data_IF_453584435199
#
_entry.id   IF_453584435199
#
_cell.length_a   1.000
_cell.length_b   1.000
_cell.length_c   1.000
_cell.angle_alpha   90.00
_cell.angle_beta   90.00
_cell.angle_gamma   90.00
#
_symmetry.space_group_name_H-M   'P 1'
#
loop_
_entity.id
_entity.type
_entity.pdbx_description
1 polymer ?
#
# COMPACT_ATOMS: atom_id res chain seq x y z
N UNK A 1 54.86 -15.52 -23.12
CA UNK A 1 54.51 -15.55 -21.42
C UNK A 1 54.09 -14.20 -20.97
N UNK A 2 54.55 -13.17 -21.65
CA UNK A 2 54.47 -11.64 -21.58
C UNK A 2 52.83 -11.39 -21.50
N UNK A 3 52.68 -11.86 -22.67
CA UNK A 3 51.06 -11.22 -22.89
C UNK A 3 49.70 -11.70 -21.94
N UNK A 4 50.34 -12.53 -21.38
CA UNK A 4 49.02 -13.48 -20.02
C UNK A 4 49.80 -12.91 -18.79
N UNK A 5 51.00 -11.93 -18.60
CA UNK A 5 50.91 -11.40 -17.38
C UNK A 5 50.43 -10.36 -17.31
N UNK A 6 50.79 -9.40 -18.82
CA UNK A 6 49.56 -8.23 -19.26
C UNK A 6 48.71 -8.19 -19.21
N UNK A 7 47.64 -9.48 -19.39
CA UNK A 7 45.98 -9.41 -19.39
C UNK A 7 45.88 -9.51 -18.21
N UNK A 8 46.66 -10.44 -16.88
CA UNK A 8 46.45 -10.43 -15.49
C UNK A 8 46.07 -9.18 -15.07
N UNK A 9 47.66 -8.13 -15.56
CA UNK A 9 47.59 -7.02 -14.76
C UNK A 9 46.59 -6.09 -14.97
N UNK A 10 46.15 -6.10 -16.00
CA UNK A 10 45.18 -5.17 -16.96
C UNK A 10 43.51 -5.51 -16.05
N UNK A 11 43.37 -6.91 -15.67
CA UNK A 11 42.06 -7.52 -15.12
C UNK A 11 42.07 -7.16 -13.29
N UNK A 12 43.52 -7.26 -13.08
CA UNK A 12 43.60 -7.21 -11.61
C UNK A 12 43.43 -5.68 -11.37
N UNK A 13 43.90 -4.75 -12.04
CA UNK A 13 43.61 -2.85 -12.19
C UNK A 13 41.76 -2.61 -12.38
N UNK A 14 41.34 -3.36 -13.52
CA UNK A 14 39.76 -3.19 -13.23
C UNK A 14 39.13 -3.84 -12.03
N UNK A 15 39.60 -4.65 -11.82
CA UNK A 15 38.83 -5.48 -10.40
C UNK A 15 39.22 -4.03 -8.98
N UNK A 16 40.17 -3.62 -8.91
CA UNK A 16 40.63 -2.91 -7.94
C UNK A 16 40.14 -1.80 -8.47
N UNK A 17 40.02 -0.94 -9.29
CA UNK A 17 39.37 0.16 -9.67
C UNK A 17 37.50 0.40 -9.71
N UNK A 18 36.94 -1.09 -9.84
CA UNK A 18 35.47 -1.29 -9.32
C UNK A 18 35.73 -1.92 -7.70
N UNK A 19 36.43 -2.22 -7.27
CA UNK A 19 36.08 -2.21 -5.80
C UNK A 19 36.33 -0.82 -5.13
N UNK A 20 37.13 0.02 -5.69
CA UNK A 20 37.32 1.42 -5.00
C UNK A 20 35.57 2.03 -6.01
N UNK A 21 35.22 2.32 -6.60
CA UNK A 21 34.09 2.29 -7.12
C UNK A 21 32.85 2.16 -5.93
N UNK A 22 33.06 0.86 -5.79
CA UNK A 22 31.79 -0.20 -4.90
C UNK A 22 32.29 0.85 -3.54
N UNK A 23 33.11 0.98 -2.38
CA UNK A 23 33.40 1.57 -1.91
C UNK A 23 33.04 3.25 -1.56
N UNK A 24 33.40 3.61 -2.83
CA UNK A 24 32.69 4.89 -2.77
C UNK A 24 31.39 5.38 -2.52
N UNK A 25 30.93 4.62 -3.00
CA UNK A 25 29.26 4.12 -3.04
C UNK A 25 28.61 4.03 -1.94
N UNK A 26 29.55 3.08 -1.45
CA UNK A 26 29.13 2.59 -0.04
C UNK A 26 29.22 3.59 1.23
N UNK A 27 29.90 4.29 0.73
CA UNK A 27 30.44 5.72 1.95
C UNK A 27 29.36 6.94 1.66
N UNK A 28 29.00 6.91 -0.22
CA UNK A 28 27.97 7.88 -0.24
C UNK A 28 26.74 8.07 0.46
N UNK A 29 26.30 6.35 0.11
CA UNK A 29 24.99 6.20 0.83
C UNK A 29 24.85 6.16 2.61
N UNK A 30 26.30 5.21 2.73
CA UNK A 30 26.41 5.22 4.07
C UNK A 30 26.29 6.84 4.93
N UNK A 31 26.76 8.17 4.50
CA UNK A 31 27.07 9.33 4.83
C UNK A 31 25.51 9.63 4.61
N UNK A 32 24.08 9.26 3.61
CA UNK A 32 23.14 9.92 3.09
C UNK A 32 21.94 9.66 4.12
N UNK A 33 22.62 7.99 4.61
CA UNK A 33 21.55 7.44 5.83
C UNK A 33 21.74 7.89 6.85
N UNK A 34 23.01 8.86 7.05
CA UNK A 34 23.25 9.12 8.49
C UNK A 34 22.51 10.50 8.78
N UNK A 35 22.72 11.07 7.42
CA UNK A 35 21.75 12.72 7.74
C UNK A 35 20.29 12.41 8.08
N UNK A 36 19.65 11.43 7.28
CA UNK A 36 18.39 11.08 7.38
C UNK A 36 17.86 11.12 8.62
N UNK A 37 18.92 10.08 9.43
CA UNK A 37 18.56 9.04 10.73
C UNK A 37 18.60 10.09 11.71
N UNK A 38 19.57 11.47 11.62
CA UNK A 38 19.77 12.31 12.63
C UNK A 38 18.17 13.27 12.34
N UNK A 39 17.75 13.76 11.16
CA UNK A 39 17.05 14.50 10.86
C UNK A 39 15.35 13.54 11.42
N UNK A 40 15.67 12.53 11.52
CA UNK A 40 14.47 11.97 11.82
C UNK A 40 14.73 11.31 13.66
N UNK A 41 15.35 11.80 13.80
CA UNK A 41 15.83 11.87 15.23
C UNK A 41 15.19 12.92 16.12
N UNK A 42 15.69 14.19 15.26
CA UNK A 42 15.33 15.29 15.32
C UNK A 42 13.38 15.81 15.44
N UNK A 43 12.35 15.36 14.46
CA UNK A 43 11.24 15.05 13.75
C UNK A 43 10.58 14.23 15.23
N UNK A 44 11.23 13.07 15.70
CA UNK A 44 10.42 12.16 16.57
C UNK A 44 10.30 13.13 17.99
N UNK A 45 11.64 13.58 18.32
CA UNK A 45 11.39 14.56 19.49
C UNK A 45 10.36 15.37 19.84
N UNK A 46 9.40 15.91 18.80
CA UNK A 46 8.27 16.87 18.45
C UNK A 46 7.30 15.84 19.38
N UNK A 47 6.81 14.89 19.48
CA UNK A 47 6.07 14.21 19.62
C UNK A 47 5.79 12.79 18.45
N UNK A 48 4.45 12.79 19.13
CA UNK A 48 3.47 11.63 18.31
C UNK A 48 2.55 12.66 16.98
N UNK A 49 3.05 12.15 15.59
CA UNK A 49 2.38 12.31 14.46
C UNK A 49 1.44 11.64 14.29
N UNK A 50 0.30 11.82 13.09
CA UNK A 50 -0.95 10.90 12.48
C UNK A 50 0.05 10.44 10.92
N UNK A 51 -0.04 9.54 10.99
CA UNK A 51 0.49 8.88 9.47
C UNK A 51 -0.63 9.16 8.43
N UNK A 52 -0.45 9.60 7.23
CA UNK A 52 -0.96 9.63 6.32
C UNK A 52 -0.66 9.22 5.36
N UNK A 53 -0.85 8.05 4.66
CA UNK A 53 -0.70 7.03 3.26
C UNK A 53 -1.42 6.97 2.58
N UNK A 54 -0.90 7.73 1.31
CA UNK A 54 -1.57 7.84 -0.46
C UNK A 54 -0.63 6.94 -1.11
N UNK A 55 -1.38 6.35 -2.46
CA UNK A 55 -0.73 5.38 -3.30
C UNK A 55 -0.65 6.11 -4.51
N UNK A 56 -1.07 7.24 -5.07
CA UNK A 56 -0.84 7.82 -6.44
C UNK A 56 -1.00 9.05 -6.38
N UNK A 57 0.00 9.56 -7.74
CA UNK A 57 0.15 10.91 -7.58
C UNK A 57 -1.85 11.61 -7.70
N UNK A 58 -2.53 11.26 -8.54
CA UNK A 58 -4.03 11.82 -8.35
C UNK A 58 -4.28 12.27 -7.24
N UNK A 59 -4.01 11.05 -6.11
CA UNK A 59 -4.46 11.39 -5.01
C UNK A 59 -4.03 12.13 -3.92
N UNK A 60 -2.14 12.07 -4.03
CA UNK A 60 -1.48 13.44 -3.52
C UNK A 60 -2.13 14.56 -4.04
N UNK A 61 -1.89 14.97 -5.10
CA UNK A 61 -2.73 16.08 -5.90
C UNK A 61 -3.72 16.48 -5.42
N UNK A 62 -4.74 15.94 -5.65
CA UNK A 62 -6.19 16.44 -4.78
C UNK A 62 -5.96 16.74 -3.14
N UNK A 63 -5.37 16.07 -2.35
CA UNK A 63 -4.77 16.07 -1.21
C UNK A 63 -4.11 17.61 -0.82
N UNK A 64 -3.02 17.78 -1.61
CA UNK A 64 -2.42 19.13 -1.34
C UNK A 64 -3.19 20.21 -2.20
N UNK A 65 -3.99 20.05 -3.15
CA UNK A 65 -4.91 21.12 -3.67
C UNK A 65 -6.06 21.94 -3.07
N UNK A 66 -6.19 21.13 -1.58
CA UNK A 66 -6.96 21.54 -0.34
C UNK A 66 -6.27 22.73 0.52
N UNK A 67 -5.01 23.07 0.05
CA UNK A 67 -4.37 23.54 0.93
C UNK A 67 -3.92 23.52 2.29
N UNK A 68 -4.75 22.36 2.81
CA UNK A 68 -5.01 22.51 4.53
C UNK A 68 -3.35 21.93 4.99
N UNK A 69 -2.81 21.24 4.35
CA UNK A 69 -1.13 20.69 4.58
C UNK A 69 -0.42 22.02 4.84
N UNK A 70 0.15 22.33 5.95
CA UNK A 70 1.27 23.01 6.31
C UNK A 70 2.56 22.58 6.72
N UNK A 71 3.81 22.59 5.54
CA UNK A 71 4.89 22.21 5.66
C UNK A 71 5.80 22.63 7.30
N UNK A 72 6.47 21.85 7.93
CA UNK A 72 7.40 21.76 8.91
C UNK A 72 8.64 23.17 8.40
N UNK A 73 9.00 24.29 9.10
CA UNK A 73 9.72 24.67 8.66
C UNK A 73 11.13 24.77 8.59
N UNK A 74 11.67 23.89 9.96
CA UNK A 74 12.60 23.22 9.55
C UNK A 74 12.67 21.89 8.70
N UNK A 75 11.83 20.92 9.01
CA UNK A 75 12.13 20.16 8.38
C UNK A 75 11.29 19.60 7.39
N UNK A 76 10.85 20.13 6.44
CA UNK A 76 9.69 19.75 5.59
C UNK A 76 9.35 18.51 5.25
N UNK A 77 10.78 17.72 4.78
CA UNK A 77 10.69 16.18 4.24
C UNK A 77 12.39 15.77 4.70
N UNK A 78 11.78 14.16 4.79
CA UNK A 78 12.88 13.88 4.95
C UNK A 78 12.85 12.43 4.18
N UNK A 79 13.55 11.78 2.84
CA UNK A 79 13.86 11.36 1.66
C UNK A 79 14.68 9.70 2.68
N UNK A 80 13.58 8.59 2.40
CA UNK A 80 14.42 7.56 3.15
C UNK A 80 13.44 6.11 2.20
N UNK A 81 14.17 4.77 1.78
CA UNK A 81 14.02 4.31 1.19
C UNK A 81 13.33 4.55 -0.32
N UNK A 82 13.63 5.69 -1.06
CA UNK A 82 13.11 5.92 -2.36
C UNK A 82 12.18 7.12 -1.80
N UNK A 83 11.29 7.19 -1.06
CA UNK A 83 10.29 8.03 -0.60
C UNK A 83 10.30 9.39 -0.11
N UNK A 84 9.47 10.16 0.31
CA UNK A 84 9.47 11.54 0.35
C UNK A 84 8.46 11.20 1.78
N UNK A 85 8.75 11.26 2.71
CA UNK A 85 8.41 11.80 4.10
C UNK A 85 8.34 12.87 4.32
N UNK A 86 6.85 13.48 4.22
CA UNK A 86 6.44 15.45 4.33
C UNK A 86 6.16 15.49 5.69
N UNK A 87 6.61 16.60 6.47
CA UNK A 87 6.65 16.32 7.76
C UNK A 87 5.46 17.99 7.79
N UNK A 88 4.45 17.83 8.25
CA UNK A 88 3.66 19.15 8.46
C UNK A 88 2.93 19.46 9.99
N UNK A 89 1.62 20.40 9.45
CA UNK A 89 0.29 19.79 10.20
C UNK A 89 -0.99 20.26 8.99
N UNK A 90 -1.85 19.81 9.41
CA UNK A 90 -3.44 19.76 9.16
C UNK A 90 -4.06 20.03 10.44
N UNK A 91 -4.89 21.56 10.03
CA UNK A 91 -5.60 21.87 11.49
C UNK A 91 -5.10 21.59 12.53
N UNK A 92 -3.42 22.01 12.77
CA UNK A 92 -3.15 22.46 14.00
C UNK A 92 -2.30 20.80 13.80
N UNK A 93 -2.98 19.36 13.85
CA UNK A 93 -2.55 17.90 14.31
C UNK A 93 -1.41 17.80 13.43
N UNK A 94 -0.33 17.02 13.94
CA UNK A 94 1.20 17.14 13.58
C UNK A 94 0.63 15.75 12.52
N UNK A 95 1.31 15.61 11.17
CA UNK A 95 1.18 14.94 10.15
C UNK A 95 2.33 14.54 9.40
N UNK A 96 2.64 12.97 9.18
CA UNK A 96 3.55 13.10 8.24
C UNK A 96 2.92 12.22 7.41
N UNK A 97 3.17 13.03 6.04
CA UNK A 97 2.47 12.35 4.73
C UNK A 97 3.71 11.82 4.27
N UNK A 98 3.24 10.28 3.14
CA UNK A 98 3.87 9.81 2.39
C UNK A 98 3.08 8.83 0.80
N UNK A 99 3.83 9.52 0.16
CA UNK A 99 3.10 8.34 -1.17
C UNK A 99 3.79 7.25 -1.49
N UNK A 100 3.15 5.59 -1.03
CA UNK A 100 3.51 4.82 -0.78
C UNK A 100 3.65 3.95 -2.35
N UNK A 101 2.98 4.47 -3.43
CA UNK A 101 3.29 3.88 -5.17
C UNK A 101 2.36 2.71 -4.95
N UNK A 102 2.10 2.03 -6.45
CA UNK A 102 1.73 1.37 -6.57
C UNK A 102 2.02 -0.33 -6.31
N UNK A 103 1.30 -1.33 -6.08
CA UNK A 103 1.47 -3.06 -5.89
C UNK A 103 2.16 -3.35 -4.36
N UNK A 104 1.58 -4.47 -4.27
CA UNK A 104 2.31 -5.29 -3.62
C UNK A 104 3.52 -6.31 -4.02
N UNK A 105 4.54 -6.09 -3.47
CA UNK A 105 5.65 -6.89 -3.89
C UNK A 105 5.35 -8.14 -4.77
N UNK A 106 6.02 -8.58 -5.84
CA UNK A 106 5.50 -8.88 -6.62
C UNK A 106 6.05 -10.19 -7.12
N UNK A 107 6.50 -11.44 -5.25
CA UNK A 107 7.74 -12.46 -5.41
C UNK A 107 6.52 -13.80 -4.91
N UNK A 108 5.33 -13.31 -4.53
CA UNK A 108 4.66 -14.50 -4.03
C UNK A 108 4.50 -16.11 -4.53
N UNK A 109 4.43 -17.21 -3.56
CA UNK A 109 4.18 -18.30 -4.26
C UNK A 109 3.36 -19.32 -3.27
N UNK A 110 2.39 -19.94 -4.48
CA UNK A 110 1.15 -20.53 -3.68
C UNK A 110 1.29 -21.90 -3.08
N UNK A 111 0.69 -21.94 -1.64
CA UNK A 111 0.95 -23.06 -0.59
C UNK A 111 -0.08 -23.93 -1.29
N UNK A 112 0.10 -25.30 -0.30
CA UNK A 112 0.10 -26.52 -0.08
C UNK A 112 -1.50 -26.35 0.66
N UNK A 113 -1.88 -25.30 1.29
CA UNK A 113 -2.84 -25.53 2.59
C UNK A 113 -4.22 -24.29 2.71
N UNK A 114 -4.61 -24.56 1.07
CA UNK A 114 -5.64 -23.67 0.83
C UNK A 114 -7.22 -24.07 1.10
N UNK A 115 -7.88 -23.06 1.37
CA UNK A 115 -9.28 -23.64 2.42
C UNK A 115 -10.32 -23.23 1.95
N UNK A 116 -10.79 -22.77 0.83
CA UNK A 116 -11.20 -23.24 -0.45
C UNK A 116 -10.69 -22.93 -1.88
N UNK A 117 -11.69 -23.45 -3.06
CA UNK A 117 -11.13 -23.17 -4.28
C UNK A 117 -12.06 -22.46 -5.30
N UNK A 118 -11.67 -21.50 -5.90
CA UNK A 118 -12.42 -20.91 -7.50
C UNK A 118 -11.35 -21.71 -8.37
N UNK A 119 -12.46 -22.41 -9.63
CA UNK A 119 -12.11 -23.37 -11.01
C UNK A 119 -12.47 -22.13 -12.39
N UNK A 120 -11.49 -21.15 -12.33
CA UNK A 120 -11.26 -20.34 -13.11
C UNK A 120 -12.06 -20.46 -14.66
N UNK A 121 -11.30 -21.75 -14.66
CA UNK A 121 -11.59 -22.72 -16.43
C UNK A 121 -13.44 -22.51 -16.54
N UNK A 122 -13.82 -22.58 -15.37
CA UNK A 122 -15.51 -22.62 -15.21
C UNK A 122 -16.37 -21.21 -15.70
N UNK A 123 -15.36 -20.13 -16.10
CA UNK A 123 -15.66 -18.98 -16.35
C UNK A 123 -14.83 -18.35 -17.64
N UNK A 124 -14.65 -19.46 -18.89
CA UNK A 124 -14.19 -19.27 -20.33
C UNK A 124 -14.97 -18.24 -20.98
N UNK A 125 -14.46 -17.17 -21.49
CA UNK A 125 -15.49 -16.96 -22.78
C UNK A 125 -14.39 -16.50 -23.92
N UNK A 126 -15.15 -17.08 -25.56
CA UNK A 126 -15.99 -18.14 -25.04
C UNK A 126 -16.30 -19.77 -24.57
N UNK A 127 -17.12 -19.50 -23.90
CA UNK A 127 -16.86 -20.88 -23.36
C UNK A 127 -17.10 -22.03 -24.39
N UNK A 128 -15.83 -22.60 -23.99
CA UNK A 128 -15.37 -23.76 -24.76
C UNK A 128 -14.67 -24.81 -23.92
N UNK A 129 -14.70 -25.95 -24.79
CA UNK A 129 -13.96 -27.48 -23.72
C UNK A 129 -12.46 -27.40 -23.58
N UNK A 130 -12.09 -26.29 -23.82
CA UNK A 130 -10.59 -26.12 -23.28
C UNK A 130 -9.74 -26.17 -21.91
N UNK A 131 -8.73 -26.57 -21.63
CA UNK A 131 -8.19 -26.18 -20.86
C UNK A 131 -7.57 -25.38 -20.01
N UNK A 132 -8.34 -24.39 -19.03
CA UNK A 132 -7.78 -23.25 -18.91
C UNK A 132 -6.37 -23.30 -17.81
N UNK A 133 -5.24 -22.85 -18.45
CA UNK A 133 -3.87 -22.65 -18.10
C UNK A 133 -4.29 -21.63 -16.84
N UNK A 134 -4.88 -20.98 -16.24
CA UNK A 134 -5.53 -20.13 -15.08
C UNK A 134 -6.17 -20.91 -14.07
N UNK A 135 -5.67 -22.17 -13.68
CA UNK A 135 -6.73 -23.46 -13.38
C UNK A 135 -7.44 -23.21 -11.88
N UNK A 136 -6.57 -22.38 -10.77
CA UNK A 136 -7.92 -22.41 -9.77
C UNK A 136 -7.25 -21.45 -8.67
N UNK A 137 -8.01 -20.53 -8.33
CA UNK A 137 -7.75 -19.70 -6.85
C UNK A 137 -7.62 -20.50 -5.73
N UNK A 138 -6.46 -20.58 -5.15
CA UNK A 138 -6.63 -20.94 -3.41
C UNK A 138 -6.73 -19.31 -2.70
N UNK A 139 -7.03 -19.70 -1.10
CA UNK A 139 -6.97 -18.56 0.04
C UNK A 139 -6.54 -19.82 0.94
N UNK A 140 -5.26 -18.94 1.79
CA UNK A 140 -4.61 -19.57 3.11
C UNK A 140 -4.81 -18.58 3.79
N UNK A 141 -4.64 -18.62 5.18
CA UNK A 141 -4.12 -17.57 6.09
C UNK A 141 -2.57 -17.23 6.26
N UNK A 142 -2.62 -15.68 6.01
CA UNK A 142 -1.63 -15.46 6.20
C UNK A 142 -0.16 -15.58 7.59
N UNK A 143 0.96 -15.28 7.20
CA UNK A 143 1.48 -15.45 8.78
C UNK A 143 1.78 -13.63 9.24
N UNK A 144 1.33 -13.47 10.06
CA UNK A 144 1.56 -12.60 10.93
C UNK A 144 1.94 -12.70 12.22
N UNK A 145 3.30 -11.39 12.04
CA UNK A 145 3.89 -11.06 12.91
C UNK A 145 3.69 -9.87 13.79
N UNK A 146 3.61 -9.95 15.13
CA UNK A 146 3.26 -8.55 15.73
C UNK A 146 4.85 -7.96 16.49
N UNK A 147 4.96 -7.08 17.16
CA UNK A 147 5.52 -6.84 18.51
C UNK A 147 5.05 -6.94 19.54
N UNK A 148 3.85 -7.70 19.95
CA UNK A 148 3.59 -8.62 21.26
C UNK A 148 4.28 -10.04 21.81
N UNK A 149 4.46 -10.42 20.80
CA UNK A 149 4.96 -12.17 20.17
C UNK A 149 6.29 -11.89 19.50
N UNK A 150 7.29 -12.06 20.76
CA UNK A 150 8.73 -12.25 19.96
C UNK A 150 8.90 -13.48 19.06
N UNK A 151 8.82 -13.83 17.86
CA UNK A 151 8.67 -14.81 17.28
C UNK A 151 8.24 -15.94 17.12
N UNK A 152 6.55 -15.73 17.07
CA UNK A 152 5.47 -16.45 16.93
C UNK A 152 4.85 -15.60 15.67
N UNK A 153 4.43 -16.56 14.59
CA UNK A 153 3.57 -16.23 13.89
C UNK A 153 1.84 -16.62 14.20
N UNK A 154 1.08 -15.46 13.96
CA UNK A 154 -0.02 -15.91 13.78
C UNK A 154 -0.83 -15.70 12.70
N UNK A 155 -1.72 -16.82 12.69
CA UNK A 155 -2.56 -16.53 11.57
C UNK A 155 -3.71 -15.79 11.19
N UNK A 156 -3.38 -14.85 10.08
CA UNK A 156 -3.98 -13.99 9.80
C UNK A 156 -4.97 -13.62 8.19
N UNK A 157 -6.32 -13.70 8.89
CA UNK A 157 -7.15 -13.82 7.41
C UNK A 157 -7.98 -12.49 7.31
N UNK A 158 -8.52 -11.75 8.80
CA UNK A 158 -8.85 -10.43 8.51
C UNK A 158 -7.96 -9.52 9.19
N UNK A 159 -7.63 -8.33 8.78
CA UNK A 159 -6.55 -7.49 9.21
C UNK A 159 -8.39 -6.71 9.75
N UNK A 160 -8.40 -6.74 11.20
CA UNK A 160 -9.62 -5.52 12.12
C UNK A 160 -9.13 -4.42 11.96
N UNK A 161 -9.91 -3.08 11.39
CA UNK A 161 -9.57 -1.82 11.88
C UNK A 161 -9.95 -1.50 13.65
N UNK A 162 -9.17 -1.10 14.15
CA UNK A 162 -9.93 -0.61 15.30
C UNK A 162 -11.20 0.08 15.66
N UNK A 163 -12.10 -0.48 16.90
CA UNK A 163 -13.34 0.13 17.41
C UNK A 163 -13.09 1.67 17.10
N UNK A 164 -12.06 2.15 17.82
CA UNK A 164 -12.71 3.55 18.40
C UNK A 164 -12.39 4.58 16.07
N UNK A 165 -11.55 3.96 15.79
CA UNK A 165 -11.36 4.03 14.47
C UNK A 165 -13.03 3.87 13.67
N UNK A 166 -13.25 2.85 13.66
CA UNK A 166 -15.08 2.47 13.28
C UNK A 166 -15.71 3.39 13.87
N UNK A 167 -15.95 3.77 14.94
CA UNK A 167 -16.67 4.64 15.27
C UNK A 167 -16.83 5.84 14.89
N UNK A 168 -15.26 6.52 15.04
CA UNK A 168 -14.99 7.88 14.28
C UNK A 168 -15.45 7.79 12.87
N UNK A 169 -15.39 6.80 12.16
CA UNK A 169 -15.60 7.08 10.79
C UNK A 169 -17.39 6.74 10.66
N UNK A 170 -18.05 6.27 11.71
CA UNK A 170 -19.74 5.95 11.78
C UNK A 170 -19.64 7.66 12.10
N UNK A 171 -19.17 8.19 12.93
CA UNK A 171 -19.71 9.81 13.11
C UNK A 171 -19.85 10.61 11.38
N UNK A 172 -19.01 9.91 10.63
CA UNK A 172 -19.26 11.06 9.47
C UNK A 172 -20.46 10.75 8.62
N UNK A 173 -21.18 9.86 9.05
CA UNK A 173 -22.16 9.35 8.46
C UNK A 173 -23.45 10.45 8.18
N UNK A 174 -23.77 10.48 6.54
CA UNK A 174 -24.50 11.32 5.98
C UNK A 174 -23.87 13.00 5.48
N UNK A 175 -22.12 13.03 6.12
CA UNK A 175 -21.50 13.38 5.18
C UNK A 175 -21.70 14.07 3.96
N UNK A 176 -22.15 15.37 3.16
CA UNK A 176 -22.33 15.66 1.51
C UNK A 176 -20.67 15.58 1.13
N UNK A 177 -20.64 14.74 0.47
CA UNK A 177 -19.63 14.71 -0.88
C UNK A 177 -20.02 15.66 -2.16
N UNK A 178 -18.60 16.39 -2.14
CA UNK A 178 -18.90 16.88 -3.36
C UNK A 178 -18.91 16.29 -4.91
N UNK A 179 -19.84 16.20 -5.96
CA UNK A 179 -20.10 15.62 -7.35
C UNK A 179 -18.96 15.96 -7.80
N UNK A 180 -18.16 17.45 -8.25
CA UNK A 180 -17.83 17.66 -9.05
C UNK A 180 -16.71 18.48 -7.86
N UNK A 181 -15.45 18.27 -9.31
CA UNK A 181 -14.18 18.74 -9.18
C UNK A 181 -14.08 20.18 -9.20
N UNK A 182 -14.86 20.13 -10.56
CA UNK A 182 -14.64 21.27 -11.22
C UNK A 182 -16.11 21.18 -12.64
N UNK A 183 -16.43 22.74 -13.57
CA UNK A 183 -17.64 22.82 -14.07
C UNK A 183 -17.74 21.24 -14.98
N UNK A 184 -16.68 20.49 -15.83
CA UNK A 184 -16.32 19.63 -16.68
C UNK A 184 -15.94 18.65 -16.08
N UNK A 185 -15.68 18.21 -15.12
CA UNK A 185 -15.03 16.62 -14.10
C UNK A 185 -16.44 16.56 -12.93
N UNK A 186 -17.30 16.14 -13.68
CA UNK A 186 -18.54 15.11 -12.65
C UNK A 186 -18.31 14.07 -12.70
N UNK A 187 -19.25 13.77 -11.38
CA UNK A 187 -19.90 11.81 -11.17
C UNK A 187 -20.84 12.14 -11.99
N UNK A 188 -21.61 11.04 -12.24
CA UNK A 188 -23.04 11.05 -12.69
C UNK A 188 -23.83 10.94 -11.81
N UNK A 189 -23.67 10.60 -10.46
CA UNK A 189 -24.45 10.39 -8.82
C UNK A 189 -23.68 10.94 -8.03
N UNK A 190 -24.28 11.81 -6.92
CA UNK A 190 -23.47 12.09 -6.18
C UNK A 190 -23.21 11.23 -5.27
N UNK A 191 -21.80 11.41 -4.93
CA UNK A 191 -21.09 10.16 -3.74
C UNK A 191 -21.79 10.44 -2.73
N UNK A 192 -21.45 9.02 -1.90
CA UNK A 192 -21.69 8.96 -0.45
C UNK A 192 -20.52 8.33 0.33
N UNK A 193 -20.31 8.14 1.29
CA UNK A 193 -19.46 7.51 2.26
C UNK A 193 -20.57 6.53 3.06
N UNK A 194 -19.81 4.95 2.69
CA UNK A 194 -20.37 4.03 3.69
C UNK A 194 -19.53 3.43 4.41
N UNK A 195 -19.60 2.93 5.51
CA UNK A 195 -18.49 2.55 6.74
C UNK A 195 -18.98 1.02 6.47
N UNK A 196 -17.67 0.04 7.17
CA UNK A 196 -18.07 -1.05 7.87
C UNK A 196 -18.18 -1.97 6.61
N UNK A 197 -17.47 -2.02 5.74
CA UNK A 197 -17.49 -3.09 4.43
C UNK A 197 -15.73 -3.61 4.46
N UNK A 198 -16.16 -5.04 4.17
CA UNK A 198 -14.82 -5.13 3.44
C UNK A 198 -14.07 -4.94 2.53
N UNK A 199 -12.82 -5.28 2.07
CA UNK A 199 -11.95 -4.43 1.05
C UNK A 199 -11.03 -5.82 1.16
N UNK A 200 -10.10 -6.25 0.33
CA UNK A 200 -9.44 -7.19 -0.41
C UNK A 200 -8.27 -6.09 -1.20
N UNK A 201 -7.15 -6.77 -0.71
CA UNK A 201 -5.79 -6.32 -1.65
C UNK A 201 -5.60 -7.40 -2.59
N UNK A 202 -4.78 -6.81 -4.17
CA UNK A 202 -3.93 -7.54 -5.18
C UNK A 202 -3.05 -6.94 -5.19
N UNK A 203 -2.15 -8.31 -5.80
CA UNK A 203 -0.93 -7.28 -6.44
C UNK A 203 -1.31 -7.14 -8.13
N UNK A 204 -2.19 -7.30 -8.57
CA UNK A 204 -2.63 -7.01 -10.01
C UNK A 204 -3.53 -6.01 -9.94
N UNK A 205 -4.26 -5.52 -10.82
CA UNK A 205 -5.82 -4.48 -11.28
C UNK A 205 -6.53 -5.66 -11.36
N UNK A 206 -7.69 -5.69 -10.42
CA UNK A 206 -8.57 -6.65 -11.04
C UNK A 206 -9.58 -6.03 -11.68
N UNK A 207 -9.52 -6.28 -13.29
CA UNK A 207 -10.31 -5.98 -14.21
C UNK A 207 -10.87 -7.27 -14.96
N UNK A 208 -11.92 -8.15 -13.93
CA UNK A 208 -12.40 -9.63 -14.39
C UNK A 208 -13.71 -9.29 -13.69
N UNK A 209 -14.93 -9.93 -14.19
CA UNK A 209 -16.29 -9.53 -13.18
C UNK A 209 -16.17 -11.22 -12.72
N UNK A 210 -15.51 -12.46 -13.37
CA UNK A 210 -15.44 -13.67 -12.08
C UNK A 210 -14.75 -13.38 -11.08
N UNK A 211 -13.87 -12.80 -11.11
CA UNK A 211 -12.74 -12.54 -9.95
C UNK A 211 -13.39 -11.62 -8.67
N UNK A 212 -14.12 -10.52 -9.21
CA UNK A 212 -14.74 -9.53 -8.48
C UNK A 212 -16.11 -10.00 -7.73
N UNK A 213 -16.77 -11.19 -8.77
CA UNK A 213 -18.12 -11.63 -8.10
C UNK A 213 -17.62 -12.82 -7.25
N UNK A 214 -16.31 -13.65 -7.29
CA UNK A 214 -15.81 -14.67 -6.35
C UNK A 214 -15.48 -13.63 -4.93
N UNK A 215 -14.84 -12.93 -4.96
CA UNK A 215 -14.46 -12.01 -4.18
C UNK A 215 -15.75 -11.56 -3.22
N UNK A 216 -16.89 -11.24 -4.26
CA UNK A 216 -17.83 -10.87 -2.99
C UNK A 216 -18.86 -11.95 -2.51
N UNK A 217 -18.72 -12.67 -3.57
CA UNK A 217 -19.84 -14.26 -2.54
C UNK A 217 -19.18 -14.87 -2.25
N UNK A 218 -17.64 -14.97 -1.84
CA UNK A 218 -17.19 -15.67 -0.67
C UNK A 218 -16.61 -15.35 0.18
N UNK A 219 -15.99 -13.53 0.56
CA UNK A 219 -15.83 -12.67 1.39
C UNK A 219 -16.01 -11.45 1.95
N UNK A 220 -17.65 -11.54 0.77
CA UNK A 220 -18.17 -9.82 1.02
C UNK A 220 -17.47 -8.60 1.11
N UNK A 221 -16.22 -8.76 0.14
CA UNK A 221 -15.05 -8.07 -0.21
C UNK A 221 -15.95 -7.11 -1.52
N UNK A 222 -16.67 -5.51 -0.98
CA UNK A 222 -16.75 -4.66 -1.61
C UNK A 222 -15.85 -4.46 -2.36
N UNK A 223 -14.37 -3.88 -1.99
CA UNK A 223 -13.74 -3.31 -2.67
C UNK A 223 -12.22 -4.23 -2.71
N UNK A 224 -11.75 -3.70 -4.02
CA UNK A 224 -10.04 -4.80 -4.40
C UNK A 224 -8.92 -3.08 -4.59
N UNK A 225 -8.02 -2.98 -4.08
CA UNK A 225 -6.96 -2.35 -4.17
C UNK A 225 -5.54 -2.68 -4.22
N UNK A 226 -4.39 -2.09 -4.61
CA UNK A 226 -3.03 -3.05 -4.71
C UNK A 226 -2.14 -2.28 -3.54
N UNK A 227 -2.19 -2.35 -2.33
CA UNK A 227 -1.02 -1.55 -1.66
C UNK A 227 -2.01 -1.65 0.51
N UNK A 228 -3.28 -1.47 0.49
CA UNK A 228 -3.92 -1.26 1.73
C UNK A 228 -3.85 -2.43 2.82
N UNK A 229 -3.13 -3.34 2.56
CA UNK A 229 -2.96 -4.73 3.63
C UNK A 229 -1.38 -4.82 3.51
N UNK A 230 -0.85 -4.41 2.68
CA UNK A 230 0.89 -3.97 3.31
C UNK A 230 1.37 -3.01 4.40
N UNK A 231 0.12 -2.14 4.17
CA UNK A 231 0.11 -0.77 4.86
C UNK A 231 -0.55 -1.32 6.04
N UNK A 232 -1.56 -1.83 5.95
CA UNK A 232 -2.11 -2.60 7.31
C UNK A 232 -1.95 -3.51 8.07
N UNK A 233 -1.08 -4.40 7.66
CA UNK A 233 -0.01 -5.38 8.42
C UNK A 233 0.87 -4.82 8.80
N UNK A 234 1.49 -3.82 8.22
CA UNK A 234 2.85 -3.19 8.88
C UNK A 234 2.31 -2.23 10.14
N UNK A 235 1.07 -1.55 10.29
CA UNK A 235 0.60 -0.89 10.94
C UNK A 235 -0.05 -1.57 12.23
N UNK A 236 -0.58 -2.72 11.81
CA UNK A 236 -0.68 -3.59 13.29
C UNK A 236 0.14 -4.29 13.72
N UNK A 237 1.18 -5.24 13.15
CA UNK A 237 2.53 -5.67 13.25
C UNK A 237 3.20 -4.90 14.38
N UNK A 238 3.23 -3.53 14.21
CA UNK A 238 4.07 -2.22 15.20
C UNK A 238 2.98 -1.58 16.42
N UNK A 239 1.70 -2.32 16.17
CA UNK A 239 0.71 -1.95 17.59
C UNK A 239 0.12 -0.46 16.97
N UNK A 240 0.07 -0.16 15.55
CA UNK A 240 -0.44 1.08 15.52
C UNK A 240 -1.95 1.19 15.01
N UNK A 241 -2.72 1.60 15.92
CA UNK A 241 -4.37 1.50 15.07
C UNK A 241 -4.30 2.48 14.03
N UNK A 242 -5.09 1.72 12.88
CA UNK A 242 -5.13 2.61 11.48
C UNK A 242 -6.48 3.11 11.17
N UNK A 243 -6.75 3.70 9.90
CA UNK A 243 -7.98 3.67 9.18
C UNK A 243 -7.41 3.04 7.93
N UNK A 244 -8.38 2.62 7.19
CA UNK A 244 -8.47 3.04 5.61
C UNK A 244 -9.39 3.55 4.40
N UNK A 245 -8.92 4.15 3.99
CA UNK A 245 -10.15 4.96 3.51
C UNK A 245 -9.81 4.52 1.87
N UNK A 246 -10.72 3.91 1.30
CA UNK A 246 -10.67 3.67 -0.54
C UNK A 246 -11.77 4.71 -1.12
N UNK A 247 -11.82 4.83 -2.02
CA UNK A 247 -12.92 5.50 -3.31
C UNK A 247 -12.51 4.73 -4.50
N UNK A 248 -13.79 3.99 -4.48
CA UNK A 248 -14.27 3.77 -6.08
C UNK A 248 -14.05 4.12 -7.02
N UNK A 249 -13.07 3.56 -8.58
CA UNK A 249 -12.89 4.27 -9.55
C UNK A 249 -12.87 3.64 -10.93
N UNK A 250 -13.09 2.34 -10.92
CA UNK A 250 -13.54 1.45 -12.65
C UNK A 250 -14.83 1.23 -12.79
N UNK A 251 -15.95 0.67 -12.09
CA UNK A 251 -16.65 -0.11 -12.32
C UNK A 251 -18.19 0.20 -11.39
N UNK A 252 -18.79 1.04 -12.49
CA UNK A 252 -20.42 1.48 -11.98
C UNK A 252 -20.89 -0.22 -12.04
N UNK A 253 -21.00 -0.71 -11.17
CA UNK A 253 -21.93 -1.35 -10.65
C UNK A 253 -23.03 0.03 -10.24
N UNK A 254 -24.87 0.42 -10.08
CA UNK A 254 -25.20 1.62 -9.67
C UNK A 254 -25.18 1.91 -7.86
N UNK A 255 -24.24 1.55 -7.83
CA UNK A 255 -23.55 2.00 -6.51
C UNK A 255 -21.81 2.47 -6.70
N UNK A 256 -22.09 3.81 -7.07
CA UNK A 256 -20.67 4.77 -7.26
C UNK A 256 -20.74 5.03 -5.88
N UNK A 257 -19.83 4.51 -4.73
CA UNK A 257 -19.85 5.55 -3.66
C UNK A 257 -18.94 5.19 -2.73
N UNK A 258 -18.53 5.37 -1.33
CA UNK A 258 -17.79 4.76 -0.63
C UNK A 258 -16.24 5.52 -0.78
N UNK A 259 -16.12 5.36 1.23
CA UNK A 259 -14.74 5.98 1.93
C UNK A 259 -14.72 4.49 2.96
N UNK A 260 -14.06 3.55 1.97
CA UNK A 260 -14.52 2.33 3.20
C UNK A 260 -13.29 2.13 4.34
N UNK A 261 -14.43 1.80 5.38
CA UNK A 261 -13.18 1.19 6.55
C UNK A 261 -13.19 -0.40 6.64
N UNK A 262 -12.12 -0.64 6.48
CA UNK A 262 -11.42 -1.86 5.48
C UNK A 262 -11.60 -3.52 6.86
N UNK A 263 -12.19 -4.13 6.88
CA UNK A 263 -11.47 -5.26 7.27
C UNK A 263 -10.83 -5.53 5.82
N UNK A 264 -9.61 -5.64 6.17
CA UNK A 264 -8.79 -6.78 5.46
C UNK A 264 -8.28 -7.42 4.64
N UNK A 265 -8.92 -8.68 3.95
CA UNK A 265 -8.32 -9.52 3.65
C UNK A 265 -6.96 -9.83 2.37
N UNK A 266 -6.68 -10.97 3.13
CA UNK A 266 -4.78 -10.63 2.72
C UNK A 266 -4.75 -11.79 1.81
#
# INVERSE_FOLDING_TARGET
>A
MAARKTAQCFTMLLLVWIFLQVILVSAAVSSKKRVSWIKIKEINKVGLYIGLVTVYTTEENAFFATGAFMPNPKYPFVDLSGRRFRVGTIYEKKVIYVRCGIGLNPNGTVSSSDVAEIKIGSYNVPQGDGLNMLGKIGYSNEQFFSVKEANAAEPLFWAEVNQHWLHLAASLEGMELDKCVNSSLCLTQKPMLVFGLKGSTANIFLDNAASRDFLFKTFEASTADMESSAVVMTCLSNGFPLLVIQGMSDLDQEIIRFIHLVHLLL
#
